data_IF_363647677746
#
_entry.id   IF_363647677746
#
_cell.length_a   1.000
_cell.length_b   1.000
_cell.length_c   1.000
_cell.angle_alpha   90.00
_cell.angle_beta   90.00
_cell.angle_gamma   90.00
#
_symmetry.space_group_name_H-M   'P 1'
#
loop_
_entity.id
_entity.type
_entity.pdbx_description
1 polymer ?
#
# COMPACT_ATOMS: atom_id res chain seq x y z
N UNK A 1 -17.06 78.06 71.50
CA UNK A 1 -18.42 77.09 70.78
C UNK A 1 -18.38 76.40 68.96
N UNK A 2 -18.75 78.26 68.54
CA UNK A 2 -18.54 77.77 67.08
C UNK A 2 -17.32 77.05 66.23
N UNK A 3 -16.27 77.21 66.78
CA UNK A 3 -14.54 77.03 66.19
C UNK A 3 -14.83 75.63 65.99
N UNK A 4 -14.95 74.91 66.88
CA UNK A 4 -15.29 73.35 67.51
C UNK A 4 -15.99 72.68 66.53
N UNK A 5 -17.38 72.96 66.37
CA UNK A 5 -18.55 72.46 65.39
C UNK A 5 -17.94 72.42 63.71
N UNK A 6 -17.14 73.14 63.39
CA UNK A 6 -16.45 73.50 61.86
C UNK A 6 -15.68 72.39 61.77
N UNK A 7 -14.58 72.38 62.85
CA UNK A 7 -13.69 71.27 62.86
C UNK A 7 -13.72 69.75 62.46
N UNK A 8 -15.17 69.63 63.40
CA UNK A 8 -15.87 68.35 63.52
C UNK A 8 -16.71 67.97 62.22
N UNK A 9 -17.11 68.99 61.71
CA UNK A 9 -17.80 68.96 60.63
C UNK A 9 -16.83 68.78 59.51
N UNK A 10 -15.90 69.39 59.28
CA UNK A 10 -14.61 69.18 58.12
C UNK A 10 -14.21 67.84 58.52
N UNK A 11 -14.15 67.14 59.43
CA UNK A 11 -13.16 66.20 59.66
C UNK A 11 -14.07 64.93 59.56
N UNK A 12 -15.51 64.65 59.59
CA UNK A 12 -16.36 63.87 59.43
C UNK A 12 -16.92 63.72 57.61
N UNK A 13 -16.76 64.70 57.29
CA UNK A 13 -17.12 65.02 56.08
C UNK A 13 -15.23 64.33 55.37
N UNK A 14 -14.29 64.55 55.64
CA UNK A 14 -12.95 64.41 55.12
C UNK A 14 -13.28 62.68 55.36
N UNK A 15 -13.48 62.18 56.18
CA UNK A 15 -13.82 60.69 56.71
C UNK A 15 -14.50 60.29 55.71
N UNK A 16 -15.74 60.65 55.71
CA UNK A 16 -16.78 59.73 54.44
C UNK A 16 -16.53 60.27 53.27
N UNK A 17 -15.65 60.78 52.71
CA UNK A 17 -14.98 60.97 51.27
C UNK A 17 -13.71 60.11 51.71
N UNK A 18 -12.90 59.67 52.57
CA UNK A 18 -12.11 58.66 52.14
C UNK A 18 -12.51 57.20 52.03
N UNK A 19 -13.43 57.31 53.06
CA UNK A 19 -14.39 55.65 52.88
C UNK A 19 -14.82 55.59 51.29
N UNK A 20 -15.31 56.55 50.87
CA UNK A 20 -16.33 57.02 49.18
C UNK A 20 -15.30 56.55 48.18
N UNK A 21 -14.08 57.06 48.74
CA UNK A 21 -12.63 56.91 47.92
C UNK A 21 -12.24 55.79 47.96
N UNK A 22 -12.56 54.93 49.05
CA UNK A 22 -11.80 53.36 49.48
C UNK A 22 -12.88 52.52 48.55
N UNK A 23 -13.86 52.98 48.40
CA UNK A 23 -15.19 51.96 47.80
C UNK A 23 -14.83 51.94 46.44
N UNK A 24 -14.83 53.03 46.06
CA UNK A 24 -14.16 53.47 44.62
C UNK A 24 -13.44 52.76 44.32
N UNK A 25 -12.28 52.85 44.61
CA UNK A 25 -10.86 52.13 44.39
C UNK A 25 -11.05 50.72 44.71
N UNK A 26 -11.55 50.02 45.56
CA UNK A 26 -12.47 48.75 45.73
C UNK A 26 -12.98 48.07 44.12
N UNK A 27 -14.10 48.94 44.61
CA UNK A 27 -14.80 48.39 42.81
C UNK A 27 -14.09 48.56 41.39
N UNK A 28 -13.09 49.46 41.14
CA UNK A 28 -12.24 49.90 40.61
C UNK A 28 -11.60 48.37 40.23
N UNK A 29 -10.68 48.30 41.53
CA UNK A 29 -9.77 46.81 41.45
C UNK A 29 -11.07 45.64 41.00
N UNK A 30 -11.82 45.41 41.31
CA UNK A 30 -12.81 44.16 40.74
C UNK A 30 -12.87 44.69 39.35
N UNK A 31 -13.36 45.60 38.98
CA UNK A 31 -13.54 45.24 37.80
C UNK A 31 -12.33 45.48 36.73
N UNK A 32 -11.41 45.63 36.92
CA UNK A 32 -10.22 45.20 36.26
C UNK A 32 -9.71 43.92 36.53
N UNK A 33 -9.60 43.55 37.66
CA UNK A 33 -9.83 41.77 37.39
C UNK A 33 -10.51 40.91 36.74
N UNK A 34 -11.78 41.17 36.44
CA UNK A 34 -13.06 40.29 36.01
C UNK A 34 -12.46 40.88 33.92
N UNK A 35 -12.13 42.23 33.83
CA UNK A 35 -11.67 42.25 32.82
C UNK A 35 -10.15 41.56 31.83
N UNK A 36 -9.63 41.38 33.42
CA UNK A 36 -8.44 40.75 32.92
C UNK A 36 -9.00 39.54 32.65
N UNK A 37 -9.94 38.90 33.87
CA UNK A 37 -9.94 37.26 33.53
C UNK A 37 -10.58 37.11 32.08
N UNK A 38 -11.43 37.66 32.06
CA UNK A 38 -12.46 37.21 30.43
C UNK A 38 -11.23 37.54 29.24
N UNK A 39 -10.48 38.87 29.83
CA UNK A 39 -9.05 38.50 28.29
C UNK A 39 -8.56 37.47 28.40
N UNK A 40 -7.77 36.93 29.44
CA UNK A 40 -6.81 35.65 29.80
C UNK A 40 -7.85 34.49 29.30
N UNK A 41 -9.31 34.43 29.90
CA UNK A 41 -10.18 33.46 28.89
C UNK A 41 -10.56 33.14 27.10
N UNK A 42 -10.59 34.42 27.09
CA UNK A 42 -10.54 34.78 25.15
C UNK A 42 -8.84 34.71 24.61
N UNK A 43 -7.74 34.56 25.26
CA UNK A 43 -6.84 34.26 25.08
C UNK A 43 -6.71 33.13 24.64
N UNK A 44 -7.16 32.41 26.14
CA UNK A 44 -7.17 30.72 26.64
C UNK A 44 -8.16 30.14 25.18
N UNK A 45 -9.27 30.48 24.63
CA UNK A 45 -10.06 29.95 23.75
C UNK A 45 -9.66 30.35 22.52
N UNK A 46 -9.16 31.67 22.20
CA UNK A 46 -8.32 32.04 20.61
C UNK A 46 -6.73 30.76 20.55
N UNK A 47 -6.26 30.49 21.28
CA UNK A 47 -4.89 29.46 21.38
C UNK A 47 -5.71 28.17 21.45
N UNK A 48 -6.58 27.32 21.99
CA UNK A 48 -7.28 26.04 22.15
C UNK A 48 -7.65 26.22 20.13
N UNK A 49 -8.56 27.24 19.75
CA UNK A 49 -9.13 27.27 18.21
C UNK A 49 -7.65 26.97 17.38
N UNK A 50 -6.99 27.99 17.83
CA UNK A 50 -5.84 28.01 16.35
C UNK A 50 -4.79 26.33 16.39
N UNK A 51 -5.22 25.76 17.46
CA UNK A 51 -4.25 24.57 17.76
C UNK A 51 -5.22 23.49 17.01
N UNK A 52 -6.71 23.67 17.63
CA UNK A 52 -7.52 22.46 16.49
C UNK A 52 -7.31 22.61 14.88
N UNK A 53 -7.17 24.03 14.43
CA UNK A 53 -7.79 24.45 13.34
C UNK A 53 -6.07 23.53 12.86
N UNK A 54 -4.70 23.85 13.51
CA UNK A 54 -3.45 23.96 12.78
C UNK A 54 -3.48 21.68 13.10
N UNK A 55 -3.97 21.40 13.30
CA UNK A 55 -4.42 19.86 14.11
C UNK A 55 -4.84 19.19 12.92
N UNK A 56 -5.91 19.70 11.96
CA UNK A 56 -6.92 19.54 11.21
C UNK A 56 -6.19 19.66 9.81
N UNK A 57 -5.69 20.96 9.44
CA UNK A 57 -4.84 21.13 8.84
C UNK A 57 -3.49 20.20 8.70
N UNK A 58 -3.04 19.61 9.66
CA UNK A 58 -1.77 18.58 9.66
C UNK A 58 -1.81 17.26 9.27
N UNK A 59 -3.21 17.05 9.65
CA UNK A 59 -4.15 15.65 9.12
C UNK A 59 -4.83 15.54 7.62
N UNK A 60 -5.13 17.37 7.11
CA UNK A 60 -5.56 16.83 5.47
C UNK A 60 -4.45 16.98 4.94
N UNK A 61 -3.05 17.13 5.71
CA UNK A 61 -2.00 17.26 4.50
C UNK A 61 -0.92 16.10 4.74
N UNK A 62 -1.41 15.85 5.53
CA UNK A 62 -0.88 13.93 5.49
C UNK A 62 -1.46 13.02 4.93
N UNK A 63 -3.32 13.60 4.71
CA UNK A 63 -3.88 12.30 3.63
C UNK A 63 -4.05 12.74 2.42
N UNK A 64 -3.95 14.01 2.27
CA UNK A 64 -3.41 14.34 0.97
C UNK A 64 -2.07 13.64 0.31
N UNK A 65 -0.66 13.88 1.01
CA UNK A 65 0.45 13.28 0.39
C UNK A 65 0.22 11.92 0.25
N UNK A 66 -0.87 11.28 1.34
CA UNK A 66 -0.55 9.82 1.43
C UNK A 66 -1.24 9.19 0.09
N UNK A 67 -2.63 9.75 -0.31
CA UNK A 67 -2.99 9.66 -1.64
C UNK A 67 -1.79 9.96 -2.76
N UNK A 68 -1.36 11.09 -2.90
CA UNK A 68 -0.56 11.63 -3.97
C UNK A 68 0.53 10.18 -3.83
N UNK A 69 1.22 9.78 -2.89
CA UNK A 69 2.48 8.75 -2.41
C UNK A 69 1.47 7.25 -3.58
N UNK A 70 0.24 6.99 -2.84
CA UNK A 70 -0.55 6.00 -3.26
C UNK A 70 -0.98 6.23 -4.96
N UNK A 71 -1.19 7.22 -5.87
CA UNK A 71 -1.17 7.59 -6.61
C UNK A 71 -0.06 7.07 -7.83
N UNK A 72 1.31 7.88 -7.40
CA UNK A 72 2.54 7.93 -7.54
C UNK A 72 2.49 6.49 -7.82
N UNK A 73 2.88 5.57 -6.80
CA UNK A 73 3.11 3.91 -6.63
C UNK A 73 2.13 3.46 -8.20
N UNK A 74 0.50 3.67 -7.81
CA UNK A 74 -0.43 3.08 -8.97
C UNK A 74 -0.01 3.62 -10.14
N UNK A 75 0.73 4.89 -10.41
CA UNK A 75 1.20 5.21 -11.82
C UNK A 75 2.45 4.16 -12.54
N UNK A 76 3.41 3.99 -11.54
CA UNK A 76 4.81 2.88 -11.70
C UNK A 76 3.74 1.66 -12.10
N UNK A 77 3.09 1.52 -11.27
CA UNK A 77 2.15 -0.11 -11.56
C UNK A 77 1.14 0.14 -12.29
N UNK A 78 0.81 0.83 -12.88
CA UNK A 78 -0.23 1.13 -14.49
C UNK A 78 0.42 1.33 -16.11
N UNK A 79 0.54 0.37 -16.70
CA UNK A 79 0.67 0.22 -17.91
C UNK A 79 0.27 -0.34 -19.15
N UNK A 80 -0.58 -1.45 -18.70
CA UNK A 80 -1.76 -1.83 -20.32
C UNK A 80 -2.70 -0.89 -20.63
N UNK A 81 -2.74 -0.36 -21.68
CA UNK A 81 -3.94 -0.14 -22.82
C UNK A 81 -5.26 0.37 -21.75
N UNK A 82 -5.75 1.52 -21.64
CA UNK A 82 -6.89 2.30 -21.06
C UNK A 82 -8.34 0.99 -20.20
N UNK A 83 -7.48 0.39 -18.88
CA UNK A 83 -8.14 -0.35 -18.09
C UNK A 83 -9.40 0.86 -17.91
N UNK A 84 -10.64 0.29 -17.97
CA UNK A 84 -12.06 1.02 -18.19
C UNK A 84 -12.52 1.00 -16.35
N UNK A 85 -11.66 1.02 -15.41
CA UNK A 85 -11.78 0.71 -13.81
C UNK A 85 -10.31 0.73 -12.98
N UNK A 86 -10.11 1.13 -11.94
CA UNK A 86 -8.85 1.66 -10.98
C UNK A 86 -8.98 -0.06 -10.25
N UNK A 87 -7.75 -0.42 -10.15
CA UNK A 87 -7.34 -1.90 -9.45
C UNK A 87 -6.91 -1.45 -8.47
N UNK A 88 -7.51 -2.27 -7.05
CA UNK A 88 -6.78 -2.08 -6.20
C UNK A 88 -5.42 -2.77 -5.86
N UNK A 89 -4.59 -2.40 -5.44
CA UNK A 89 -3.38 -2.41 -4.74
C UNK A 89 -3.46 -3.46 -3.42
N UNK A 90 -2.52 -4.23 -3.64
CA UNK A 90 -2.14 -5.06 -2.32
C UNK A 90 -3.26 -5.39 -1.17
N UNK A 91 -4.31 -6.27 -1.55
CA UNK A 91 -5.54 -6.16 -1.00
C UNK A 91 -5.06 -7.35 -0.10
N UNK A 92 -4.52 -7.91 0.15
CA UNK A 92 -4.44 -8.64 1.56
C UNK A 92 -3.69 -8.10 2.79
N UNK A 93 -3.26 -6.68 2.44
CA UNK A 93 -3.33 -6.10 3.47
C UNK A 93 -4.00 -5.44 4.70
N UNK A 94 -3.95 -5.69 6.21
CA UNK A 94 -5.17 -5.25 6.71
C UNK A 94 -5.59 -6.58 7.22
N UNK A 95 -6.01 -7.65 6.32
CA UNK A 95 -6.36 -9.30 6.55
C UNK A 95 -6.23 -9.73 7.49
N UNK A 96 -7.53 -9.66 8.80
CA UNK A 96 -6.49 -10.15 10.23
C UNK A 96 -5.73 -11.84 10.31
N UNK A 97 -4.64 -11.82 11.05
CA UNK A 97 -4.14 -13.45 10.75
C UNK A 97 -5.23 -14.39 11.17
N UNK A 98 -4.52 -15.57 11.25
CA UNK A 98 -5.34 -17.19 11.68
C UNK A 98 -5.81 -16.53 13.73
N UNK A 99 -6.16 -17.49 13.89
CA UNK A 99 -6.32 -17.63 15.45
C UNK A 99 -4.44 -18.18 15.77
N UNK A 100 -4.41 -17.52 16.64
CA UNK A 100 -2.87 -18.18 17.21
C UNK A 100 -1.70 -17.99 16.93
N UNK A 101 -1.66 -17.28 15.49
CA UNK A 101 -0.79 -16.67 14.80
C UNK A 101 -0.30 -15.27 14.84
N UNK A 102 0.89 -15.23 15.09
CA UNK A 102 1.27 -13.79 15.96
C UNK A 102 2.43 -12.78 15.13
N UNK A 103 2.66 -13.81 13.69
CA UNK A 103 3.37 -13.13 12.43
C UNK A 103 2.99 -14.06 10.97
N UNK A 104 3.36 -12.98 10.04
CA UNK A 104 3.26 -13.72 8.67
C UNK A 104 4.31 -13.19 7.81
N UNK A 105 4.64 -13.99 6.68
CA UNK A 105 5.44 -13.00 5.62
C UNK A 105 4.28 -12.79 4.49
N UNK A 106 4.59 -11.71 3.96
CA UNK A 106 3.96 -11.19 2.97
C UNK A 106 4.36 -10.94 1.78
N UNK A 107 4.28 -11.03 0.50
CA UNK A 107 5.05 -10.20 -0.11
C UNK A 107 5.29 -8.87 0.25
N UNK A 108 6.94 -8.67 -0.27
CA UNK A 108 6.92 -7.37 -0.23
C UNK A 108 7.38 -6.23 -1.37
N UNK A 109 6.67 -5.11 -1.34
CA UNK A 109 6.41 -4.22 -2.13
C UNK A 109 4.74 -4.20 -3.00
N UNK A 110 4.45 -3.32 -3.90
CA UNK A 110 3.57 -3.47 -4.59
C UNK A 110 2.84 -4.19 -5.55
N UNK A 111 1.54 -4.65 -5.57
CA UNK A 111 1.18 -5.38 -6.87
C UNK A 111 -0.43 -4.61 -6.91
N UNK A 112 -1.26 -5.39 -8.27
CA UNK A 112 -2.77 -4.52 -8.00
C UNK A 112 -2.91 -6.18 -8.42
N UNK A 113 -4.32 -6.27 -8.09
CA UNK A 113 -5.51 -6.99 -7.96
C UNK A 113 -6.23 -7.21 -9.30
N UNK A 114 -5.76 -8.07 -10.08
CA UNK A 114 -6.45 -8.12 -11.73
C UNK A 114 -7.36 -9.84 -11.16
N UNK A 115 -8.42 -9.37 -11.66
CA UNK A 115 -9.33 -10.15 -11.65
C UNK A 115 -10.23 -10.63 -13.11
N UNK A 116 -11.30 -11.43 -13.05
CA UNK A 116 -12.05 -11.53 -14.13
C UNK A 116 -12.63 -10.10 -14.43
N UNK A 117 -13.17 -9.72 -15.81
CA UNK A 117 -13.61 -8.70 -16.38
C UNK A 117 -13.26 -7.41 -15.88
N UNK A 118 -12.19 -6.99 -14.92
CA UNK A 118 -11.59 -6.03 -14.83
C UNK A 118 -11.01 -4.90 -15.65
N UNK A 119 -10.21 -5.27 -17.07
CA UNK A 119 -10.14 -4.70 -18.30
C UNK A 119 -11.49 -4.38 -19.06
N UNK A 120 -12.78 -4.87 -18.63
CA UNK A 120 -13.77 -5.04 -19.74
C UNK A 120 -13.56 -6.02 -20.43
N UNK A 121 -13.08 -7.39 -20.42
CA UNK A 121 -13.03 -8.65 -21.52
C UNK A 121 -13.58 -9.15 -20.45
N UNK A 122 -14.59 -10.20 -20.85
CA UNK A 122 -14.78 -11.31 -20.22
C UNK A 122 -14.19 -12.51 -20.40
N UNK A 123 -13.55 -12.73 -19.82
CA UNK A 123 -12.40 -13.83 -19.62
C UNK A 123 -12.97 -14.94 -18.28
N UNK A 124 -14.57 -14.91 -17.59
CA UNK A 124 -14.79 -15.65 -16.71
C UNK A 124 -14.55 -17.55 -17.29
N UNK A 125 -13.99 -17.72 -16.45
CA UNK A 125 -13.99 -19.66 -16.46
C UNK A 125 -12.39 -19.93 -17.26
N UNK A 126 -11.65 -19.68 -18.15
CA UNK A 126 -10.71 -19.33 -18.77
C UNK A 126 -9.23 -18.41 -18.08
N UNK A 127 -9.45 -17.17 -17.81
CA UNK A 127 -8.81 -16.35 -17.96
C UNK A 127 -8.07 -16.41 -16.47
N UNK A 128 -8.16 -17.15 -15.52
CA UNK A 128 -7.69 -17.05 -13.89
C UNK A 128 -5.73 -17.13 -14.22
N UNK A 129 -5.36 -17.92 -14.87
CA UNK A 129 -3.77 -17.85 -14.61
C UNK A 129 -3.48 -16.53 -15.44
N UNK A 130 -4.11 -15.91 -16.56
CA UNK A 130 -4.10 -14.44 -17.10
C UNK A 130 -3.58 -13.50 -16.11
N UNK A 131 -5.16 -13.67 -15.42
CA UNK A 131 -5.10 -12.74 -14.65
C UNK A 131 -3.98 -12.47 -12.96
N UNK A 132 -3.67 -13.94 -12.60
CA UNK A 132 -2.96 -14.24 -11.60
C UNK A 132 -1.31 -13.83 -12.46
N UNK A 133 -1.23 -13.73 -13.53
CA UNK A 133 -0.05 -13.60 -14.40
C UNK A 133 0.31 -12.08 -14.27
N UNK A 134 -0.52 -11.10 -14.84
CA UNK A 134 -1.00 -9.58 -14.65
C UNK A 134 -0.54 -9.01 -13.11
N UNK A 135 -1.32 -9.69 -12.35
CA UNK A 135 -0.88 -9.18 -10.84
C UNK A 135 0.83 -9.51 -10.59
N UNK A 136 1.46 -11.00 -10.87
CA UNK A 136 2.67 -11.25 -11.00
C UNK A 136 3.65 -9.63 -11.91
N UNK A 137 2.96 -9.57 -13.02
CA UNK A 137 3.39 -8.66 -13.70
C UNK A 137 3.72 -7.25 -13.26
N UNK A 138 2.53 -6.66 -12.45
CA UNK A 138 2.15 -5.29 -11.94
C UNK A 138 3.45 -5.79 -10.65
N UNK A 139 3.21 -6.15 -10.30
CA UNK A 139 4.41 -6.18 -8.63
C UNK A 139 5.96 -6.21 -9.58
N UNK A 140 6.27 -6.77 -10.88
CA UNK A 140 7.95 -7.35 -11.50
C UNK A 140 8.31 -5.72 -11.67
N UNK A 141 7.21 -5.67 -12.65
CA UNK A 141 7.13 -3.99 -13.08
C UNK A 141 7.61 -2.86 -11.97
N UNK A 142 7.18 -2.97 -10.84
CA UNK A 142 7.43 -1.94 -9.79
C UNK A 142 8.53 -2.08 -9.27
N UNK A 143 8.95 -3.53 -9.32
CA UNK A 143 10.67 -3.40 -8.56
C UNK A 143 11.19 -2.99 -9.28
N UNK A 144 10.96 -3.03 -10.76
CA UNK A 144 12.33 -2.84 -11.70
C UNK A 144 11.96 -1.26 -11.74
N UNK A 145 10.84 -0.14 -11.59
CA UNK A 145 10.74 1.16 -11.81
C UNK A 145 11.69 1.58 -10.57
N UNK A 146 11.43 0.44 -9.11
CA UNK A 146 12.37 0.98 -8.14
C UNK A 146 13.99 1.20 -8.66
N UNK A 147 14.36 -0.12 -8.62
CA UNK A 147 15.37 -0.39 -9.54
C UNK A 147 16.49 0.74 -10.34
N UNK A 148 15.81 0.94 -10.98
CA UNK A 148 16.11 1.83 -12.16
C UNK A 148 16.27 3.34 -11.39
N UNK A 149 17.60 4.09 -11.47
CA UNK A 149 17.58 5.28 -11.10
C UNK A 149 17.45 6.60 -12.08
N UNK A 150 16.20 7.22 -11.95
CA UNK A 150 15.99 8.15 -12.94
C UNK A 150 17.09 9.15 -13.50
N UNK A 151 18.13 8.52 -14.84
CA UNK A 151 19.49 9.27 -15.25
C UNK A 151 18.22 10.14 -15.86
N UNK A 152 17.52 11.54 -15.46
CA UNK A 152 17.25 12.70 -16.99
C UNK A 152 18.66 13.29 -16.50
N UNK A 153 19.56 12.82 -16.94
CA UNK A 153 20.77 13.33 -17.96
C UNK A 153 20.53 14.22 -19.38
N UNK A 154 20.34 15.52 -18.59
CA UNK A 154 20.49 16.39 -20.22
C UNK A 154 21.64 16.64 -20.33
N UNK A 155 22.09 15.39 -21.19
CA UNK A 155 23.36 15.91 -22.28
C UNK A 155 23.07 16.03 -23.59
N UNK A 156 23.60 17.12 -23.70
CA UNK A 156 23.80 17.83 -25.37
C UNK A 156 23.99 17.04 -26.59
N UNK A 157 23.33 16.71 -27.53
CA UNK A 157 23.65 15.74 -28.81
C UNK A 157 24.59 16.27 -29.58
N UNK A 158 26.08 15.53 -29.44
CA UNK A 158 26.65 15.58 -30.13
C UNK A 158 27.87 14.50 -30.40
N UNK A 159 27.58 13.71 -31.49
CA UNK A 159 28.93 13.02 -32.28
C UNK A 159 28.05 11.87 -33.09
N UNK A 160 28.28 11.92 -34.06
CA UNK A 160 27.73 11.12 -35.42
C UNK A 160 28.84 9.71 -35.21
N UNK A 161 28.07 9.01 -34.93
CA UNK A 161 28.90 7.36 -34.98
C UNK A 161 27.73 6.54 -35.25
N UNK A 162 27.57 5.67 -36.27
CA UNK A 162 26.34 4.83 -36.53
C UNK A 162 27.10 3.36 -35.53
N UNK A 163 26.61 3.26 -34.58
CA UNK A 163 26.66 2.00 -33.77
C UNK A 163 25.62 1.62 -33.99
N UNK A 164 25.61 -0.10 -34.54
CA UNK A 164 24.54 -1.20 -35.02
C UNK A 164 23.99 -1.69 -33.51
N UNK A 165 23.22 -1.03 -32.85
CA UNK A 165 22.58 -1.40 -31.92
C UNK A 165 20.94 -0.56 -32.03
N UNK A 166 19.70 -0.79 -32.18
CA UNK A 166 19.16 0.26 -31.84
C UNK A 166 18.65 0.36 -29.84
N UNK A 167 19.05 1.64 -29.59
CA UNK A 167 18.40 1.85 -27.96
C UNK A 167 17.60 0.95 -27.65
N UNK A 168 18.05 -0.21 -26.54
CA UNK A 168 17.08 -0.72 -26.15
C UNK A 168 15.74 0.44 -25.69
N UNK A 169 14.08 0.27 -25.67
CA UNK A 169 13.53 1.19 -25.12
C UNK A 169 13.38 1.30 -23.74
N UNK A 170 13.75 2.71 -23.45
CA UNK A 170 13.44 3.09 -21.87
C UNK A 170 12.25 3.03 -21.38
N UNK A 171 11.23 2.52 -22.09
CA UNK A 171 10.09 2.12 -21.43
C UNK A 171 9.97 0.43 -21.30
N UNK A 172 10.03 0.11 -19.81
CA UNK A 172 9.76 -1.31 -19.17
C UNK A 172 8.06 -1.62 -19.91
N UNK A 173 8.30 -2.89 -19.98
CA UNK A 173 6.74 -3.38 -20.85
C UNK A 173 5.80 -3.67 -19.90
N UNK A 174 4.32 -3.18 -20.74
CA UNK A 174 3.44 -3.06 -19.92
C UNK A 174 2.67 -3.88 -19.23
N UNK A 175 1.97 -4.09 -18.12
CA UNK A 175 1.06 -5.43 -17.72
C UNK A 175 0.47 -5.58 -19.43
N UNK A 176 0.70 -6.90 -20.03
CA UNK A 176 -0.16 -7.28 -20.82
C UNK A 176 -1.39 -7.48 -21.04
N UNK A 177 -2.13 -7.39 -21.87
CA UNK A 177 -3.15 -8.52 -21.99
C UNK A 177 -3.67 -10.18 -22.32
N UNK A 178 -4.89 -10.25 -21.77
CA UNK A 178 -5.11 -11.65 -22.61
C UNK A 178 -4.43 -12.16 -23.54
N UNK A 179 -4.86 -11.56 -24.62
CA UNK A 179 -4.03 -11.44 -26.27
C UNK A 179 -2.74 -11.43 -26.61
N UNK A 180 -2.35 -10.04 -25.83
CA UNK A 180 -0.81 -10.21 -25.74
C UNK A 180 -0.05 -11.52 -25.22
N UNK A 181 -0.37 -11.73 -24.02
CA UNK A 181 -0.09 -13.15 -23.30
C UNK A 181 -0.18 -14.47 -24.27
N UNK A 182 -0.81 -14.60 -25.26
CA UNK A 182 -0.92 -15.35 -26.03
C UNK A 182 -0.42 -15.22 -27.19
N UNK A 183 0.24 -13.87 -27.79
CA UNK A 183 1.14 -13.62 -28.87
C UNK A 183 1.80 -13.77 -28.59
N UNK A 184 2.49 -13.59 -27.10
CA UNK A 184 4.08 -13.83 -26.82
C UNK A 184 4.37 -15.38 -26.05
N UNK A 185 3.49 -16.31 -26.25
CA UNK A 185 3.47 -17.88 -26.07
C UNK A 185 4.12 -18.34 -27.16
N UNK A 186 3.38 -17.50 -28.53
CA UNK A 186 3.57 -17.86 -29.76
C UNK A 186 5.17 -17.47 -30.13
N UNK A 187 5.01 -16.40 -30.49
CA UNK A 187 6.18 -15.74 -30.38
C UNK A 187 7.50 -16.09 -30.13
N UNK A 188 7.26 -16.85 -29.11
CA UNK A 188 8.62 -17.69 -28.20
C UNK A 188 8.64 -19.42 -28.71
N UNK A 189 7.73 -19.69 -29.66
CA UNK A 189 7.34 -21.34 -30.00
C UNK A 189 6.49 -21.97 -28.89
N UNK A 190 6.22 -21.50 -28.27
CA UNK A 190 5.45 -22.47 -26.80
C UNK A 190 4.14 -22.97 -27.26
N UNK A 191 3.75 -22.11 -28.11
CA UNK A 191 1.95 -22.33 -28.83
C UNK A 191 1.79 -22.12 -29.93
N UNK A 192 1.10 -22.85 -30.96
CA UNK A 192 0.94 -22.52 -31.68
C UNK A 192 -0.37 -20.91 -32.52
N UNK A 193 0.55 -20.78 -33.85
CA UNK A 193 -1.01 -19.29 -34.46
C UNK A 193 -2.80 -19.72 -33.72
N UNK A 194 -3.10 -20.41 -33.98
CA UNK A 194 -4.66 -21.08 -33.51
C UNK A 194 -4.88 -20.32 -32.04
N UNK A 195 -3.45 -20.54 -31.12
CA UNK A 195 -4.06 -20.05 -29.49
C UNK A 195 -4.39 -18.33 -29.33
N UNK A 196 -3.56 -17.70 -30.20
CA UNK A 196 -4.30 -16.73 -30.31
C UNK A 196 -5.73 -16.52 -30.54
N UNK A 197 -6.53 -15.46 -29.31
CA UNK A 197 -7.57 -15.41 -29.47
C UNK A 197 -8.23 -16.20 -29.02
N UNK A 198 -7.67 -17.45 -28.67
CA UNK A 198 -8.59 -18.92 -28.02
C UNK A 198 -9.05 -18.60 -26.67
N UNK A 199 -9.55 -19.15 -25.64
CA UNK A 199 -9.71 -19.50 -24.83
C UNK A 199 -8.85 -20.39 -23.89
N UNK A 200 -7.87 -21.06 -24.26
CA UNK A 200 -7.34 -22.16 -23.96
C UNK A 200 -6.29 -21.23 -22.42
N UNK A 201 -6.84 -22.00 -21.43
CA UNK A 201 -5.50 -21.55 -19.95
C UNK A 201 -4.07 -21.92 -20.16
N UNK A 202 -3.62 -20.95 -19.33
CA UNK A 202 -2.22 -20.85 -19.18
C UNK A 202 -2.25 -21.66 -17.63
N UNK A 203 -0.63 -22.24 -18.03
CA UNK A 203 0.15 -22.69 -16.11
C UNK A 203 0.83 -22.17 -15.97
N UNK A 204 1.50 -22.61 -14.32
CA UNK A 204 2.97 -21.94 -14.18
C UNK A 204 4.23 -21.93 -15.19
N UNK A 205 4.15 -22.84 -15.75
CA UNK A 205 5.38 -22.96 -17.09
C UNK A 205 4.99 -21.61 -18.16
N UNK A 206 4.05 -21.85 -18.69
CA UNK A 206 3.36 -20.53 -19.61
C UNK A 206 3.36 -19.04 -18.96
N UNK A 207 3.38 -19.02 -17.50
CA UNK A 207 3.19 -18.03 -16.97
C UNK A 207 5.31 -17.63 -16.78
N UNK A 208 5.65 -18.42 -16.47
CA UNK A 208 7.22 -18.57 -16.45
C UNK A 208 8.15 -17.53 -17.41
N UNK A 209 7.56 -18.15 -18.54
CA UNK A 209 7.83 -17.67 -19.98
C UNK A 209 7.63 -16.49 -20.34
N UNK A 210 6.41 -15.95 -20.11
CA UNK A 210 6.05 -14.56 -20.04
C UNK A 210 6.90 -13.44 -19.46
N UNK A 211 6.93 -13.75 -18.16
CA UNK A 211 7.77 -13.36 -17.39
C UNK A 211 9.30 -13.02 -17.62
N UNK A 212 9.62 -14.12 -17.99
CA UNK A 212 10.79 -13.76 -18.83
C UNK A 212 10.98 -13.19 -20.18
N UNK A 213 10.49 -13.69 -21.08
CA UNK A 213 9.90 -12.49 -21.85
C UNK A 213 9.69 -11.31 -21.93
N UNK A 214 9.18 -10.31 -20.88
CA UNK A 214 8.95 -8.97 -20.85
C UNK A 214 9.59 -8.88 -20.39
N UNK A 215 10.11 -9.55 -19.12
CA UNK A 215 11.24 -8.49 -17.93
C UNK A 215 12.33 -9.37 -17.58
N UNK A 216 12.70 -10.34 -18.29
CA UNK A 216 14.10 -11.06 -18.19
C UNK A 216 13.70 -11.30 -16.87
N UNK A 217 12.86 -12.29 -16.04
CA UNK A 217 12.86 -12.69 -14.49
C UNK A 217 12.47 -13.64 -14.89
N UNK A 218 13.76 -14.80 -14.17
CA UNK A 218 13.61 -16.43 -14.47
C UNK A 218 12.53 -16.83 -13.12
N UNK A 219 11.58 -17.93 -12.94
CA UNK A 219 11.22 -18.64 -11.89
C UNK A 219 11.77 -19.65 -11.92
N UNK A 220 11.43 -20.15 -10.08
CA UNK A 220 11.45 -21.62 -9.99
C UNK A 220 9.86 -21.94 -10.22
N UNK A 221 9.93 -23.09 -10.74
CA UNK A 221 8.76 -24.25 -10.61
C UNK A 221 9.06 -24.93 -9.26
N UNK A 222 8.01 -25.25 -8.94
CA UNK A 222 8.18 -26.19 -7.48
C UNK A 222 6.50 -26.95 -8.18
N UNK A 223 6.66 -28.29 -8.26
CA UNK A 223 5.54 -29.77 -8.87
C UNK A 223 5.30 -30.11 -7.45
N UNK A 224 3.84 -30.23 -7.51
CA UNK A 224 3.37 -30.34 -5.92
C UNK A 224 2.26 -31.71 -6.48
N UNK A 225 3.10 -33.29 -6.09
CA UNK A 225 2.06 -34.34 -6.74
C UNK A 225 0.78 -34.30 -6.35
N UNK A 226 0.65 -34.01 -4.66
CA UNK A 226 -0.95 -34.42 -3.92
C UNK A 226 -1.05 -33.37 -3.13
N UNK A 227 -1.91 -32.87 -2.72
CA UNK A 227 -2.12 -31.32 -1.77
C UNK A 227 -2.04 -31.96 -0.25
N UNK A 228 -2.21 -32.71 -0.22
CA UNK A 228 -0.96 -33.45 1.08
C UNK A 228 0.22 -33.08 0.92
N UNK A 229 1.24 -33.30 0.12
CA UNK A 229 2.44 -32.74 0.30
C UNK A 229 2.94 -31.72 -0.24
N UNK A 230 1.97 -30.44 0.14
CA UNK A 230 2.20 -29.16 0.16
C UNK A 230 3.17 -28.94 1.74
N UNK A 231 2.76 -29.19 2.53
CA UNK A 231 3.46 -29.06 3.96
C UNK A 231 5.13 -29.14 3.65
N UNK A 232 5.45 -30.16 2.66
CA UNK A 232 7.11 -30.45 2.41
C UNK A 232 7.28 -29.05 1.94
N UNK A 233 7.26 -28.54 1.40
CA UNK A 233 7.28 -27.49 0.95
C UNK A 233 7.49 -25.90 1.16
N UNK A 234 6.80 -26.12 2.91
CA UNK A 234 6.92 -25.04 3.77
C UNK A 234 8.11 -23.63 3.89
N UNK A 235 9.31 -24.64 4.03
CA UNK A 235 10.07 -24.17 4.08
C UNK A 235 10.87 -23.66 2.74
N UNK A 236 10.51 -24.01 1.76
CA UNK A 236 10.59 -23.40 0.43
C UNK A 236 10.51 -22.01 0.13
N UNK A 237 8.66 -22.23 0.31
CA UNK A 237 8.05 -20.91 0.42
C UNK A 237 8.70 -19.72 1.37
N UNK A 238 8.88 -20.12 2.68
CA UNK A 238 9.45 -19.30 3.80
C UNK A 238 10.33 -18.33 3.16
N UNK A 239 11.62 -19.15 2.52
CA UNK A 239 12.83 -18.56 2.01
C UNK A 239 12.44 -17.69 1.00
N UNK A 240 11.39 -17.89 0.14
CA UNK A 240 11.15 -17.33 -0.85
C UNK A 240 10.47 -16.23 -0.63
N UNK A 241 9.31 -16.01 0.02
CA UNK A 241 8.94 -14.77 1.09
C UNK A 241 9.78 -13.78 1.83
N UNK A 242 11.53 -14.38 2.21
CA UNK A 242 12.25 -13.64 2.82
C UNK A 242 13.42 -13.28 1.93
N UNK A 243 13.39 -14.15 1.19
CA UNK A 243 14.91 -13.35 -0.04
C UNK A 243 14.19 -12.69 -1.17
N UNK A 244 12.84 -13.23 -1.58
CA UNK A 244 12.68 -12.58 -3.25
C UNK A 244 11.10 -11.75 -2.24
N UNK A 245 10.67 -11.86 -1.86
CA UNK A 245 8.93 -11.35 -0.82
C UNK A 245 7.99 -11.23 -2.74
N UNK A 246 8.19 -11.99 -3.56
CA UNK A 246 7.66 -12.21 -5.07
C UNK A 246 6.17 -12.91 -4.61
N UNK A 247 5.09 -12.06 -5.30
CA UNK A 247 3.91 -12.75 -5.56
C UNK A 247 4.04 -14.22 -5.95
N UNK A 248 3.32 -15.12 -6.00
CA UNK A 248 3.26 -17.03 -6.29
C UNK A 248 2.14 -16.69 -6.60
N UNK A 249 2.31 -17.35 -8.34
CA UNK A 249 1.02 -18.28 -9.18
C UNK A 249 1.16 -19.92 -8.64
N UNK A 250 -0.02 -20.05 -7.87
CA UNK A 250 -0.34 -21.53 -7.46
C UNK A 250 -1.13 -21.80 -8.77
N UNK A 251 -1.31 -23.20 -9.60
CA UNK A 251 -1.99 -23.24 -10.45
C UNK A 251 -2.39 -24.88 -9.82
N UNK A 252 -3.53 -25.65 -10.03
CA UNK A 252 -4.60 -27.13 -9.35
C UNK A 252 -5.22 -27.59 -10.37
N UNK A 253 -4.93 -28.68 -10.73
CA UNK A 253 -6.27 -29.55 -11.71
C UNK A 253 -7.22 -29.62 -11.30
N UNK A 254 -7.44 -30.33 -10.24
CA UNK A 254 -9.19 -30.59 -9.77
C UNK A 254 -9.64 -29.39 -9.38
N UNK A 255 -9.35 -28.61 -8.93
CA UNK A 255 -9.85 -26.68 -8.77
C UNK A 255 -10.31 -26.09 -10.37
N UNK A 256 -9.06 -26.35 -11.61
CA UNK A 256 -9.06 -25.84 -12.63
C UNK A 256 -8.70 -24.25 -12.48
N UNK A 257 -7.86 -23.95 -10.81
CA UNK A 257 -8.27 -22.64 -10.92
C UNK A 257 -6.82 -21.92 -10.31
N UNK A 258 -6.37 -20.95 -11.33
CA UNK A 258 -5.46 -20.38 -10.86
C UNK A 258 -5.55 -19.45 -9.51
N UNK A 259 -4.96 -19.00 -8.49
CA UNK A 259 -4.46 -18.73 -7.48
C UNK A 259 -3.41 -17.55 -7.21
N UNK A 260 -2.71 -16.09 -6.84
CA UNK A 260 -2.16 -15.57 -6.40
C UNK A 260 -1.71 -16.06 -4.81
N UNK A 261 -0.58 -16.38 -4.55
CA UNK A 261 -0.12 -16.82 -2.86
C UNK A 261 0.60 -15.60 -2.39
N UNK A 262 0.42 -14.75 -1.63
CA UNK A 262 0.79 -13.33 -1.63
C UNK A 262 1.63 -13.29 -0.08
N UNK A 263 1.24 -14.80 0.73
CA UNK A 263 2.24 -14.55 1.94
C UNK A 263 1.69 -15.88 2.54
N UNK A 264 2.40 -16.16 3.68
CA UNK A 264 1.93 -17.45 3.93
C UNK A 264 2.48 -17.12 6.07
N UNK A 265 1.83 -18.08 6.44
CA UNK A 265 2.42 -18.08 8.43
C UNK A 265 1.94 -19.69 8.74
N UNK A 266 2.22 -19.61 9.75
CA UNK A 266 2.57 -20.91 10.64
C UNK A 266 2.39 -20.83 11.66
N UNK A 267 1.44 -21.79 12.19
CA UNK A 267 -0.27 -21.78 13.11
C UNK A 267 0.21 -22.72 14.06
N UNK A 268 -0.18 -23.06 15.26
CA UNK A 268 0.19 -24.19 16.15
C UNK A 268 -0.83 -25.53 15.25
N UNK A 269 -1.76 -25.20 14.93
CA UNK A 269 -2.35 -26.64 14.21
C UNK A 269 -2.15 -27.12 12.80
N UNK A 270 -1.97 -26.27 12.27
CA UNK A 270 -1.57 -26.01 10.62
C UNK A 270 -0.93 -24.76 9.72
N UNK A 271 -0.46 -25.30 8.63
CA UNK A 271 0.04 -23.74 8.13
C UNK A 271 -0.80 -23.15 6.63
N UNK A 272 -1.01 -21.90 6.71
CA UNK A 272 -1.69 -21.06 5.95
C UNK A 272 -1.09 -19.88 5.00
N UNK A 273 -1.77 -20.49 3.90
CA UNK A 273 -0.84 -19.67 2.57
C UNK A 273 -2.39 -18.38 2.03
N UNK A 274 -1.76 -17.36 1.80
CA UNK A 274 -2.70 -15.88 1.89
C UNK A 274 -2.83 -16.38 0.31
N UNK A 275 -3.90 -16.62 0.04
CA UNK A 275 -4.61 -16.82 -0.96
C UNK A 275 -5.29 -15.50 -1.33
N UNK A 276 -4.97 -14.85 -3.03
CA UNK A 276 -5.61 -13.75 -3.63
C UNK A 276 -6.40 -14.48 -5.11
N UNK A 277 -7.70 -14.87 -4.88
CA UNK A 277 -8.86 -15.17 -5.95
C UNK A 277 -8.75 -14.32 -6.85
N UNK A 278 -8.71 -14.67 -8.35
CA UNK A 278 -8.40 -13.69 -9.38
C UNK A 278 -10.04 -14.02 -10.51
N UNK A 279 -10.62 -15.05 -9.77
CA UNK A 279 -12.35 -15.47 -10.02
C UNK A 279 -13.08 -14.06 -9.87
N UNK A 280 -13.25 -13.19 -8.65
CA UNK A 280 -13.84 -12.23 -8.81
C UNK A 280 -14.60 -11.94 -9.98
N UNK A 281 -15.80 -11.38 -9.99
CA UNK A 281 -16.28 -10.88 -11.08
C UNK A 281 -17.47 -9.99 -10.38
N UNK A 282 -17.05 -8.29 -11.18
CA UNK A 282 -17.79 -7.40 -10.15
C UNK A 282 -16.60 -6.28 -10.49
N UNK A 283 -17.15 -5.14 -9.65
CA UNK A 283 -16.39 -3.89 -9.47
C UNK A 283 -15.78 -3.70 -8.16
N UNK A 284 -14.48 -4.14 -8.20
CA UNK A 284 -13.94 -4.29 -6.31
C UNK A 284 -13.27 -2.85 -6.23
N UNK A 285 -14.25 -2.34 -5.30
CA UNK A 285 -14.20 -1.11 -4.42
C UNK A 285 -13.23 -0.94 -3.22
N UNK A 286 -13.19 -2.19 -2.43
CA UNK A 286 -12.06 -1.95 -0.77
C UNK A 286 -12.28 -3.34 -1.13
N UNK A 287 -10.95 -3.40 -0.43
CA UNK A 287 -10.46 -4.81 0.08
C UNK A 287 -11.18 -5.52 1.28
N UNK A 288 -11.52 -4.79 1.87
CA UNK A 288 -12.73 -5.24 2.65
C UNK A 288 -14.14 -6.27 2.14
N UNK A 289 -14.20 -5.83 1.17
CA UNK A 289 -15.40 -6.53 0.42
C UNK A 289 -14.81 -7.94 0.11
N UNK A 290 -13.71 -7.57 -0.94
CA UNK A 290 -13.00 -8.83 -1.05
C UNK A 290 -12.19 -10.14 0.34
N UNK A 291 -12.18 -9.22 1.15
CA UNK A 291 -11.87 -10.44 2.62
C UNK A 291 -13.27 -10.84 2.97
N UNK A 292 -13.73 -10.53 3.49
CA UNK A 292 -15.10 -10.54 3.61
C UNK A 292 -15.84 -11.39 3.13
N UNK A 293 -15.86 -11.54 1.64
CA UNK A 293 -15.92 -12.69 1.11
C UNK A 293 -15.32 -13.86 0.28
N UNK A 294 -14.27 -13.66 1.49
CA UNK A 294 -13.44 -14.71 0.93
C UNK A 294 -12.57 -15.17 -0.44
N UNK A 295 -12.58 -13.90 -1.15
CA UNK A 295 -11.80 -13.74 -2.27
C UNK A 295 -10.30 -13.17 -2.14
N UNK A 296 -9.90 -12.78 -0.97
CA UNK A 296 -8.77 -12.50 -0.03
C UNK A 296 -8.54 -13.58 1.10
N UNK A 297 -8.08 -14.35 1.26
CA UNK A 297 -8.24 -14.84 2.81
C UNK A 297 -6.97 -15.74 3.39
N UNK A 298 -6.68 -15.95 4.39
CA UNK A 298 -6.08 -17.38 4.74
C UNK A 298 -6.58 -18.72 4.45
N UNK A 299 -5.55 -19.49 3.80
CA UNK A 299 -6.28 -20.95 3.65
C UNK A 299 -5.58 -21.80 4.63
N UNK A 300 -5.60 -22.54 4.88
CA UNK A 300 -4.92 -23.69 6.31
C UNK A 300 -4.71 -24.99 4.91
N UNK A 301 -3.33 -25.32 4.58
CA UNK A 301 -2.64 -26.20 3.94
C UNK A 301 -3.70 -27.54 4.12
N UNK A 302 -4.43 -27.65 4.90
CA UNK A 302 -5.95 -28.83 4.94
C UNK A 302 -6.38 -28.94 3.91
N UNK A 303 -7.34 -27.63 4.57
CA UNK A 303 -8.26 -27.26 3.26
C UNK A 303 -8.02 -27.05 1.14
N UNK A 304 -6.78 -27.16 1.30
CA UNK A 304 -6.28 -27.69 -0.13
C UNK A 304 -7.11 -28.88 -0.42
N UNK A 305 -7.52 -29.06 -2.00
CA UNK A 305 -7.88 -30.37 -2.40
C UNK A 305 -6.10 -31.40 -2.43
N UNK A 306 -6.69 -32.44 -1.61
CA UNK A 306 -5.29 -33.76 -0.62
C UNK A 306 -5.69 -34.16 -2.39
N UNK A 307 -5.84 -34.67 -2.72
CA UNK A 307 -6.10 -35.49 -3.86
C UNK A 307 -5.57 -34.53 -5.52
N UNK A 308 -5.21 -33.66 -5.46
CA UNK A 308 -5.00 -32.82 -6.95
C UNK A 308 -3.50 -32.33 -6.49
N UNK A 309 -2.94 -32.40 -7.67
CA UNK A 309 -1.69 -31.75 -7.70
C UNK A 309 -2.06 -29.88 -8.11
N UNK A 310 -0.35 -29.38 -7.53
CA UNK A 310 -0.54 -27.96 -7.77
C UNK A 310 1.02 -27.54 -7.91
N UNK A 311 1.03 -26.96 -8.85
CA UNK A 311 2.11 -26.14 -9.61
C UNK A 311 2.17 -24.89 -8.91
N UNK A 312 3.28 -24.61 -8.36
CA UNK A 312 3.60 -23.12 -7.97
C UNK A 312 4.83 -22.28 -8.99
N UNK A 313 4.69 -20.90 -9.19
CA UNK A 313 5.66 -20.59 -10.12
C UNK A 313 6.33 -19.23 -9.36
N UNK A 314 7.30 -18.98 -8.94
CA UNK A 314 7.94 -18.45 -7.89
C UNK A 314 8.72 -17.77 -8.56
N UNK A 315 8.26 -16.16 -8.80
CA UNK A 315 9.74 -15.28 -9.90
C UNK A 315 10.98 -15.03 -8.71
N UNK A 316 12.23 -15.04 -9.59
CA UNK A 316 13.41 -15.01 -8.61
C UNK A 316 13.82 -13.64 -8.74
N UNK A 317 13.07 -12.66 -8.36
CA UNK A 317 13.51 -11.12 -8.32
C UNK A 317 13.13 -10.69 -7.21
N UNK A 318 14.63 -10.06 -6.71
CA UNK A 318 14.33 -9.53 -4.88
C UNK A 318 13.50 -8.17 -5.05
N UNK A 319 12.39 -8.16 -3.59
CA UNK A 319 12.05 -6.58 -3.80
C UNK A 319 12.99 -5.70 -3.35
N UNK A 320 12.53 -5.08 -3.96
CA UNK A 320 13.66 -3.79 -3.53
C UNK A 320 13.16 -3.09 -1.72
N UNK A 321 14.31 -3.20 -1.01
CA UNK A 321 13.65 -3.18 0.63
C UNK A 321 13.86 -1.12 0.80
N UNK A 322 12.91 -0.86 0.49
CA UNK A 322 12.75 0.83 0.90
C UNK A 322 13.77 1.18 1.86
N UNK A 323 14.57 1.41 2.20
CA UNK A 323 15.91 2.34 2.78
C UNK A 323 14.94 3.28 3.57
N UNK A 324 13.88 2.94 4.80
CA UNK A 324 14.05 4.24 5.30
C UNK A 324 15.21 4.87 6.06
N UNK A 325 15.96 5.48 5.59
CA UNK A 325 16.89 6.52 6.03
C UNK A 325 16.60 7.36 7.32
N UNK A 326 16.29 6.83 8.82
CA UNK A 326 16.21 7.31 9.59
C UNK A 326 17.29 8.14 10.04
N UNK A 327 17.45 9.63 9.35
CA UNK A 327 18.56 10.38 9.70
C UNK A 327 18.40 10.75 11.38
N UNK A 328 18.81 10.11 12.16
CA UNK A 328 19.29 10.43 13.68
C UNK A 328 20.02 12.11 13.78
N UNK A 329 19.81 12.67 13.58
CA UNK A 329 20.46 14.19 13.61
C UNK A 329 20.95 14.45 15.12
N UNK A 330 22.44 13.45 15.80
CA UNK A 330 23.11 13.79 16.79
C UNK A 330 23.18 14.84 16.99
N UNK A 331 22.61 15.79 17.74
CA UNK A 331 22.80 17.07 18.29
C UNK A 331 23.99 17.16 19.27
N UNK A 332 25.51 17.04 18.98
CA UNK A 332 26.35 17.28 20.11
C UNK A 332 26.18 18.65 20.52
N UNK A 333 25.86 18.91 21.68
CA UNK A 333 26.49 20.04 22.49
C UNK A 333 27.44 20.09 22.24
N UNK A 334 28.69 21.23 22.62
CA UNK A 334 29.48 21.63 22.62
C UNK A 334 29.67 22.66 23.84
N UNK A 335 30.16 22.25 24.60
CA UNK A 335 30.48 23.14 25.80
C UNK A 335 31.47 23.83 25.98
N UNK A 336 31.32 25.12 25.35
CA UNK A 336 32.52 25.92 25.99
C UNK A 336 32.50 27.08 27.12
#
# INVERSE_FOLDING_TARGET
>A
MLLIRDDLCKLLTLVVLLVLRSKKKKRAKHKAKKKLLRASKHKAKKKVLRASKRMRREELARDNEEERKDLKRKVRMVGGQDYTMELLSNVHEWLQLPEGVTEALTVSGDYLYFHYGCDGFDDRGWGCGYRTLMSLCSWVRGQLAIAAPTTITDAPTDTDTPTAAPPIPLSRPPVPSNRRIQEILVEIGDKEDDFVGSKDWIGCVEVSYVLDSLYSTQCKIIHVQRGSDLCEHVDTLRQHFEECGSPIMMGGDTDNASKAIVGMCEGPDDNYLLVVDPHYWGIAKESSELQSRQWVKWQPLSEFTQGSFYNLCLPQLAAHQLTTTTTTTTTTAASS
#
